data_IF_706352122478
#
_entry.id   IF_706352122478
#
_cell.length_a   1.000
_cell.length_b   1.000
_cell.length_c   1.000
_cell.angle_alpha   90.00
_cell.angle_beta   90.00
_cell.angle_gamma   90.00
#
_symmetry.space_group_name_H-M   'P 1'
#
loop_
_entity.id
_entity.type
_entity.pdbx_description
1 polymer ?
#
# COMPACT_ATOMS: atom_id res chain seq x y z
N UNK A 1 21.57 2.68 5.64
CA UNK A 1 20.20 3.53 5.35
C UNK A 1 19.15 2.99 4.64
N UNK A 2 17.65 3.04 4.93
CA UNK A 2 16.75 2.03 4.24
C UNK A 2 15.84 3.30 3.33
N UNK A 3 15.54 2.76 2.42
CA UNK A 3 14.76 3.42 1.29
C UNK A 3 13.81 4.65 2.14
N UNK A 4 13.03 4.23 3.18
CA UNK A 4 12.49 4.89 3.87
C UNK A 4 12.74 5.85 4.34
N UNK A 5 13.96 5.85 4.93
CA UNK A 5 14.76 6.55 5.80
C UNK A 5 15.46 7.90 4.84
N UNK A 6 15.96 7.61 3.39
CA UNK A 6 16.34 8.09 2.24
C UNK A 6 15.55 9.01 1.86
N UNK A 7 14.12 8.69 1.63
CA UNK A 7 13.44 9.12 0.86
C UNK A 7 12.71 10.48 2.14
N UNK A 8 12.68 10.02 3.52
CA UNK A 8 12.09 11.47 4.45
C UNK A 8 13.47 12.09 4.47
N UNK A 9 14.49 11.86 4.83
CA UNK A 9 15.81 12.73 4.60
C UNK A 9 15.55 13.65 3.02
N UNK A 10 15.54 13.50 2.13
CA UNK A 10 15.39 13.90 0.58
C UNK A 10 14.27 14.73 0.78
N UNK A 11 13.40 14.91 0.98
CA UNK A 11 12.04 15.41 1.45
C UNK A 11 12.04 16.31 2.38
N UNK A 12 12.80 16.58 3.35
CA UNK A 12 13.16 17.34 4.21
C UNK A 12 14.11 18.10 3.81
N UNK A 13 15.10 17.96 3.05
CA UNK A 13 16.13 18.73 2.56
C UNK A 13 15.83 19.92 1.28
N UNK A 14 14.07 19.20 0.79
CA UNK A 14 13.88 20.05 -0.46
C UNK A 14 12.69 20.90 -0.04
N UNK A 15 12.48 20.99 1.75
CA UNK A 15 11.52 21.70 1.96
C UNK A 15 10.30 21.01 2.20
N UNK A 16 9.96 19.88 1.52
CA UNK A 16 8.95 19.42 1.58
C UNK A 16 8.71 18.72 3.28
N UNK A 17 7.36 17.74 3.12
CA UNK A 17 6.63 17.04 4.06
C UNK A 17 6.33 15.32 3.00
N UNK A 18 6.65 14.19 3.81
CA UNK A 18 6.37 13.39 2.86
C UNK A 18 4.93 13.36 2.71
N UNK A 19 4.60 12.40 1.66
CA UNK A 19 3.15 11.82 1.87
C UNK A 19 3.34 10.47 1.59
N UNK A 20 2.54 9.70 2.22
CA UNK A 20 2.65 8.35 2.41
C UNK A 20 0.89 7.82 2.09
N UNK A 21 0.47 7.28 1.27
CA UNK A 21 -0.89 6.89 1.21
C UNK A 21 -1.78 5.59 1.12
N UNK A 22 -1.88 4.95 1.98
CA UNK A 22 -2.87 3.68 2.43
C UNK A 22 -3.70 3.52 1.48
N UNK A 23 -3.56 2.15 0.89
CA UNK A 23 -4.60 1.44 -0.37
C UNK A 23 -4.59 0.31 0.54
N UNK A 24 -5.54 -0.67 0.74
CA UNK A 24 -6.09 -1.79 1.15
C UNK A 24 -6.03 -2.45 -0.50
N UNK A 25 -4.84 -3.95 -0.32
CA UNK A 25 -4.98 -4.69 -1.35
C UNK A 25 -6.14 -5.13 -1.91
N UNK A 26 -6.16 -4.97 -3.19
CA UNK A 26 -7.22 -5.26 -4.23
C UNK A 26 -8.75 -5.02 -3.76
N UNK A 27 -8.94 -3.74 -3.03
CA UNK A 27 -9.82 -2.96 -3.23
C UNK A 27 -9.86 -1.84 -4.68
N UNK A 28 -11.49 -1.51 -5.15
CA UNK A 28 -11.93 -2.31 -5.21
C UNK A 28 -11.88 -3.28 -6.33
N UNK A 29 -11.17 -3.95 -6.92
CA UNK A 29 -10.89 -4.89 -7.43
C UNK A 29 -9.41 -5.05 -7.94
N UNK A 30 -8.98 -6.48 -7.77
CA UNK A 30 -7.65 -6.55 -7.91
C UNK A 30 -7.19 -6.42 -9.31
N UNK A 31 -7.82 -6.45 -10.45
CA UNK A 31 -7.80 -5.81 -12.15
C UNK A 31 -7.50 -4.32 -12.16
N UNK A 32 -6.05 -3.82 -12.27
CA UNK A 32 -5.93 -2.33 -11.92
C UNK A 32 -5.69 -2.17 -11.48
N UNK A 33 -5.04 -3.04 -9.95
CA UNK A 33 -4.78 -2.33 -8.66
C UNK A 33 -3.30 -1.83 -8.55
N UNK A 34 -2.17 -2.65 -9.54
CA UNK A 34 -0.87 -2.26 -9.57
C UNK A 34 -0.50 -0.74 -10.26
N UNK A 35 -1.84 -0.73 -11.61
CA UNK A 35 -2.11 0.47 -12.09
C UNK A 35 -1.72 2.04 -11.32
N UNK A 36 -3.23 1.44 -10.42
CA UNK A 36 -3.11 2.32 -9.68
C UNK A 36 -2.50 2.76 -8.80
N UNK A 37 -1.63 2.05 -7.79
CA UNK A 37 -0.84 2.42 -7.05
C UNK A 37 0.17 2.88 -7.97
N UNK A 38 0.73 2.77 -9.41
CA UNK A 38 1.84 2.88 -10.06
C UNK A 38 1.38 5.00 -10.02
N UNK A 39 0.08 4.76 -10.61
CA UNK A 39 -0.28 6.16 -10.80
C UNK A 39 -0.91 7.35 -9.68
N UNK A 40 -0.34 6.70 -8.31
CA UNK A 40 -0.47 7.73 -7.37
C UNK A 40 0.77 7.79 -7.03
N UNK A 41 1.60 6.83 -7.30
CA UNK A 41 3.44 7.17 -7.00
C UNK A 41 3.58 8.22 -8.12
N UNK A 42 3.24 8.29 -9.44
CA UNK A 42 3.01 9.45 -10.49
C UNK A 42 2.90 10.81 -9.99
N UNK A 43 1.56 10.51 -9.56
CA UNK A 43 0.97 11.84 -8.97
C UNK A 43 1.51 12.60 -7.68
N UNK A 44 2.93 11.93 -7.21
CA UNK A 44 3.50 12.25 -6.10
C UNK A 44 3.70 12.27 -4.61
N UNK A 45 2.78 10.63 -4.68
CA UNK A 45 3.08 10.08 -3.40
C UNK A 45 4.15 9.36 -3.29
N UNK A 46 5.23 10.13 -1.95
CA UNK A 46 6.44 9.67 -1.82
C UNK A 46 6.76 8.52 -1.54
N UNK A 47 5.54 7.60 -0.87
CA UNK A 47 5.41 6.05 -0.03
C UNK A 47 3.96 5.63 -0.12
N UNK A 48 4.32 4.13 -0.53
CA UNK A 48 2.67 3.37 0.03
C UNK A 48 2.54 2.78 0.73
N UNK A 49 1.41 2.93 1.51
CA UNK A 49 1.17 1.34 2.57
C UNK A 49 -0.01 0.54 2.30
N UNK A 50 0.75 -0.31 1.84
CA UNK A 50 -0.44 -1.44 1.26
C UNK A 50 -0.93 -2.36 2.30
N UNK A 51 -1.99 -2.25 2.61
CA UNK A 51 -3.22 -2.68 3.79
C UNK A 51 -3.16 -4.44 3.15
N UNK A 52 -2.37 -5.41 4.12
CA UNK A 52 -3.07 -6.60 4.11
C UNK A 52 -4.42 -7.06 4.47
N UNK A 53 -5.58 -7.11 3.83
CA UNK A 53 -7.03 -7.68 4.39
C UNK A 53 -7.14 -8.32 4.99
N UNK A 54 -7.75 -8.13 6.50
CA UNK A 54 -8.14 -9.07 7.50
C UNK A 54 -9.82 -9.20 7.61
N UNK A 55 -9.86 -10.15 8.14
CA UNK A 55 -11.31 -10.23 8.78
C UNK A 55 -11.89 -9.90 10.16
N UNK A 56 -10.72 -10.01 11.35
CA UNK A 56 -11.31 -8.95 12.22
C UNK A 56 -10.26 -7.68 12.55
N UNK A 57 -10.40 -6.95 11.86
CA UNK A 57 -9.88 -5.69 11.76
C UNK A 57 -10.30 -5.13 13.05
N UNK A 58 -9.98 -5.13 14.18
CA UNK A 58 -10.29 -4.42 15.21
C UNK A 58 -9.63 -2.96 15.62
N UNK A 59 -8.72 -2.87 14.83
CA UNK A 59 -8.23 -1.54 14.90
C UNK A 59 -8.10 -0.27 13.71
N UNK A 60 -9.61 -0.85 13.07
CA UNK A 60 -9.46 -0.14 11.86
C UNK A 60 -10.45 0.44 11.99
N UNK A 61 -10.80 1.72 10.87
CA UNK A 61 -12.03 2.27 10.89
C UNK A 61 -12.72 1.80 9.96
N UNK A 62 -14.93 2.16 9.68
CA UNK A 62 -15.41 1.58 9.35
C UNK A 62 -14.72 1.13 7.26
N UNK A 63 -14.34 2.53 6.96
CA UNK A 63 -13.80 2.65 5.73
C UNK A 63 -12.94 1.36 5.21
N UNK A 64 -11.70 1.29 6.12
CA UNK A 64 -10.75 0.30 5.92
C UNK A 64 -11.17 -1.17 6.10
N UNK A 65 -12.05 -1.14 7.19
CA UNK A 65 -12.99 -2.17 7.49
C UNK A 65 -13.24 -2.78 6.32
N UNK A 66 -14.60 -1.85 5.91
CA UNK A 66 -14.74 -2.09 4.62
C UNK A 66 -14.12 -2.38 3.29
N UNK A 67 -13.39 -1.65 3.15
CA UNK A 67 -12.09 -2.16 1.88
C UNK A 67 -11.45 -3.37 1.85
N UNK A 68 -11.55 -3.86 3.35
CA UNK A 68 -11.29 -5.49 3.52
C UNK A 68 -11.84 -6.18 3.31
N UNK A 69 -12.96 -6.47 3.92
CA UNK A 69 -14.22 -7.28 3.56
C UNK A 69 -14.37 -7.47 1.96
N UNK A 70 -13.96 -6.66 1.37
CA UNK A 70 -14.48 -6.56 -0.02
C UNK A 70 -13.31 -7.55 -0.83
N UNK A 71 -11.97 -6.60 -0.20
CA UNK A 71 -10.40 -7.21 -0.86
C UNK A 71 -10.32 -8.68 -0.17
N UNK A 72 -11.09 -9.20 0.31
CA UNK A 72 -11.25 -10.36 0.81
C UNK A 72 -12.59 -11.59 0.01
N UNK A 73 -13.71 -10.64 -0.42
CA UNK A 73 -14.17 -11.11 -0.74
C UNK A 73 -13.78 -11.35 -2.54
N UNK A 74 -12.81 -10.62 -3.07
CA UNK A 74 -12.16 -10.81 -4.53
C UNK A 74 -10.67 -11.61 -3.91
N UNK A 75 -10.95 -12.29 -2.90
CA UNK A 75 -10.01 -13.22 -2.74
C UNK A 75 -9.02 -13.39 -2.71
N UNK A 76 -8.57 -12.01 -2.17
CA UNK A 76 -6.54 -11.18 -1.74
C UNK A 76 -6.31 -12.40 -0.78
N UNK A 77 -5.32 -12.79 -0.61
CA UNK A 77 -4.37 -13.31 0.37
C UNK A 77 -3.11 -13.08 -0.02
N UNK A 78 -2.12 -13.06 1.13
CA UNK A 78 -0.98 -12.79 1.54
C UNK A 78 -0.08 -13.01 0.17
N UNK A 79 -0.14 -14.27 -0.50
CA UNK A 79 0.09 -14.25 -1.78
C UNK A 79 0.14 -13.56 -3.06
N UNK A 80 -1.00 -13.23 -3.09
CA UNK A 80 -1.63 -12.21 -3.93
C UNK A 80 -0.43 -10.71 -4.08
N UNK A 81 -0.60 -10.16 -2.98
CA UNK A 81 -0.67 -9.22 -2.31
C UNK A 81 1.07 -8.99 -2.11
N UNK A 82 1.89 -9.99 -2.20
CA UNK A 82 3.16 -10.20 -2.48
C UNK A 82 3.59 -10.13 -3.99
N UNK A 83 2.36 -11.17 -4.58
CA UNK A 83 2.98 -10.59 -6.28
C UNK A 83 2.42 -9.28 -6.75
N UNK A 84 1.77 -8.62 -6.08
CA UNK A 84 1.44 -7.10 -6.28
C UNK A 84 2.66 -6.44 -5.78
N UNK A 85 3.20 -6.18 -5.14
CA UNK A 85 4.68 -6.05 -3.89
C UNK A 85 5.64 -6.12 -5.40
N UNK A 86 6.01 -7.21 -5.92
CA UNK A 86 6.93 -7.94 -7.05
C UNK A 86 6.58 -7.10 -7.83
N UNK A 87 5.74 -6.95 -8.54
CA UNK A 87 5.26 -6.02 -9.83
C UNK A 87 5.26 -4.06 -9.82
N UNK A 88 4.59 -3.91 -8.33
CA UNK A 88 5.17 -2.57 -8.64
C UNK A 88 6.82 -2.27 -8.30
N UNK A 89 7.54 -2.98 -7.49
CA UNK A 89 9.07 -2.71 -7.70
C UNK A 89 9.69 -3.34 -8.84
N UNK A 90 8.96 -3.91 -10.28
CA UNK A 90 9.57 -3.66 -11.20
C UNK A 90 9.38 -1.95 -11.99
N UNK A 91 8.70 -1.91 -11.62
CA UNK A 91 8.05 -0.39 -12.16
C UNK A 91 8.43 0.82 -11.22
N UNK A 92 8.67 0.76 -10.05
CA UNK A 92 8.80 1.79 -9.16
C UNK A 92 10.10 1.51 -8.18
N UNK A 93 10.75 2.25 -7.59
CA UNK A 93 12.25 2.05 -6.36
C UNK A 93 11.15 3.08 -5.40
N UNK A 94 10.08 3.65 -5.60
CA UNK A 94 9.69 4.07 -4.12
C UNK A 94 9.34 3.37 -3.20
N UNK A 95 9.43 3.72 -1.97
CA UNK A 95 9.12 2.46 -0.76
C UNK A 95 7.15 2.01 -0.91
N UNK A 96 7.67 0.79 -0.34
CA UNK A 96 6.34 0.29 0.09
C UNK A 96 6.48 -0.59 1.34
N UNK A 97 5.18 -0.21 1.99
CA UNK A 97 5.41 -0.32 3.45
C UNK A 97 4.18 -1.70 3.46
N UNK A 98 3.79 -2.56 4.46
CA UNK A 98 3.29 -3.71 4.57
C UNK A 98 2.76 -3.27 5.88
N UNK A 99 1.28 -3.01 5.65
CA UNK A 99 0.03 -2.81 6.63
C UNK A 99 -0.71 -4.36 6.98
N UNK A 100 -0.38 -4.52 8.22
CA UNK A 100 -1.55 -5.86 8.61
C UNK A 100 -1.40 -5.98 10.13
N UNK A 101 -2.31 -6.80 9.94
CA UNK A 101 -2.36 -7.23 11.26
C UNK A 101 -1.95 -8.62 11.50
N UNK A 102 -1.22 -9.00 13.42
CA UNK A 102 -0.25 -9.69 13.71
C UNK A 102 -0.47 -11.25 13.78
N UNK A 103 -1.81 -11.66 13.85
CA UNK A 103 -2.47 -12.09 13.46
C UNK A 103 -3.18 -12.38 12.14
N UNK A 104 -2.02 -12.93 10.76
CA UNK A 104 -2.72 -13.00 9.36
C UNK A 104 -4.02 -13.79 9.71
#
# INVERSE_FOLDING_TARGET
MTNIESTIKNEQSNGRKVLSVFLTTGFPAMAGFTDLVLQILEAGADMIELGIPFSDPIADGPVIQYSSQVALANGVNVEKVFNVVEEIKRNSNKPLILMGYANP
#
